data_IF_520363474516
#
_entry.id   IF_520363474516
#
_cell.length_a   1.000
_cell.length_b   1.000
_cell.length_c   1.000
_cell.angle_alpha   90.00
_cell.angle_beta   90.00
_cell.angle_gamma   90.00
#
_symmetry.space_group_name_H-M   'P 1'
#
loop_
_entity.id
_entity.type
_entity.pdbx_description
1 polymer ?
#
# COMPACT_ATOMS: atom_id res chain seq x y z
N UNK A 1 31.25 -52.22 -20.85
CA UNK A 1 31.14 -52.02 -19.61
C UNK A 1 30.80 -50.38 -19.62
N UNK A 2 29.33 -50.35 -19.50
CA UNK A 2 29.05 -48.55 -20.05
C UNK A 2 28.60 -47.75 -18.52
N UNK A 3 28.86 -47.15 -17.74
CA UNK A 3 28.83 -46.31 -16.32
C UNK A 3 27.57 -45.39 -17.08
N UNK A 4 26.68 -45.61 -16.05
CA UNK A 4 25.11 -44.44 -16.63
C UNK A 4 26.13 -43.69 -15.57
N UNK A 5 26.16 -42.34 -15.62
CA UNK A 5 26.03 -41.37 -14.48
C UNK A 5 24.69 -40.91 -14.64
N UNK A 6 23.90 -41.19 -13.19
CA UNK A 6 22.54 -40.27 -12.95
C UNK A 6 22.91 -38.75 -12.51
N UNK A 7 22.67 -38.11 -13.06
CA UNK A 7 22.12 -36.89 -12.72
C UNK A 7 21.31 -36.47 -11.86
N UNK A 8 20.95 -36.32 -10.28
CA UNK A 8 20.34 -35.93 -9.90
C UNK A 8 19.90 -34.52 -9.89
N UNK A 9 18.63 -34.04 -10.49
CA UNK A 9 18.24 -32.47 -10.77
C UNK A 9 17.41 -32.30 -9.28
N UNK A 10 18.36 -31.40 -8.25
CA UNK A 10 17.40 -30.98 -7.52
C UNK A 10 17.12 -29.92 -7.73
N UNK A 11 15.81 -29.78 -7.49
CA UNK A 11 14.71 -28.96 -7.66
C UNK A 11 14.51 -28.37 -6.23
N UNK A 12 15.42 -26.74 -6.51
CA UNK A 12 15.27 -25.85 -4.91
C UNK A 12 13.73 -25.20 -5.51
N UNK A 13 12.77 -25.43 -4.41
CA UNK A 13 11.66 -24.64 -4.45
C UNK A 13 12.07 -23.79 -3.30
N UNK A 14 12.20 -22.38 -3.93
CA UNK A 14 12.28 -21.32 -3.15
C UNK A 14 11.02 -21.01 -2.77
N UNK A 15 10.59 -21.27 -1.35
CA UNK A 15 9.63 -20.78 -0.71
C UNK A 15 10.00 -19.24 -0.92
N UNK A 16 9.54 -18.34 -1.31
CA UNK A 16 9.40 -16.61 -1.15
C UNK A 16 8.72 -16.44 0.67
N UNK A 17 9.60 -16.83 1.18
CA UNK A 17 8.98 -16.38 2.40
C UNK A 17 8.60 -14.50 2.36
N UNK A 18 7.49 -13.73 2.53
CA UNK A 18 7.28 -12.11 2.08
C UNK A 18 7.44 -12.15 4.00
N UNK A 19 8.84 -12.41 4.29
CA UNK A 19 9.01 -11.52 5.77
C UNK A 19 8.34 -9.83 5.20
N UNK A 20 7.37 -9.68 6.20
CA UNK A 20 6.60 -8.48 6.35
C UNK A 20 8.11 -7.09 6.42
N UNK A 21 8.45 -6.82 5.43
CA UNK A 21 9.81 -5.85 5.46
C UNK A 21 9.39 -4.70 6.39
N UNK A 22 9.94 -4.17 7.50
CA UNK A 22 9.55 -3.07 8.49
C UNK A 22 9.47 -1.86 8.02
N UNK A 23 9.80 -1.40 6.60
CA UNK A 23 9.64 -0.61 6.07
C UNK A 23 8.28 -0.02 5.45
N UNK A 24 7.70 -1.05 4.95
CA UNK A 24 6.52 -1.14 4.66
C UNK A 24 5.24 -0.48 5.65
N UNK A 25 4.58 0.61 4.77
CA UNK A 25 3.81 1.29 5.25
C UNK A 25 2.00 1.07 4.85
N UNK A 26 2.16 0.66 3.85
CA UNK A 26 0.78 0.04 3.07
C UNK A 26 1.08 -0.98 2.67
N UNK A 27 0.39 -2.38 2.43
CA UNK A 27 0.66 -3.08 0.90
C UNK A 27 -0.70 -4.21 1.39
N UNK A 28 -1.05 -4.21 -0.33
CA UNK A 28 -1.95 -5.02 -0.61
C UNK A 28 -1.93 -5.99 -2.12
N UNK A 29 -2.76 -6.86 -2.23
CA UNK A 29 -2.94 -7.12 -3.57
C UNK A 29 -3.67 -6.80 -4.00
N UNK A 30 -3.78 -5.99 -5.52
CA UNK A 30 -4.81 -5.57 -6.22
C UNK A 30 -6.05 -6.86 -6.64
N UNK A 31 -7.39 -6.31 -6.55
CA UNK A 31 -8.29 -6.93 -7.46
C UNK A 31 -7.56 -7.52 -8.85
N UNK A 32 -6.85 -7.11 -9.56
CA UNK A 32 -5.59 -7.53 -11.01
C UNK A 32 -4.83 -8.57 -10.63
N UNK A 33 -4.69 -8.82 -9.61
CA UNK A 33 -3.89 -9.39 -8.79
C UNK A 33 -2.19 -8.81 -8.83
N UNK A 34 -1.97 -7.53 -8.93
CA UNK A 34 -0.78 -6.83 -8.86
C UNK A 34 -0.89 -6.36 -7.32
N UNK A 35 0.52 -6.67 -7.08
CA UNK A 35 1.30 -5.82 -5.33
C UNK A 35 0.73 -4.17 -6.03
N UNK A 36 0.55 -3.40 -4.55
CA UNK A 36 0.25 -1.93 -4.33
C UNK A 36 1.26 -2.17 -2.72
N UNK A 37 1.96 -1.40 -3.13
CA UNK A 37 2.94 -1.08 -1.59
C UNK A 37 2.92 0.56 -1.95
N UNK A 38 3.34 0.74 -0.36
CA UNK A 38 3.73 1.93 0.07
C UNK A 38 5.07 1.64 1.20
N UNK A 39 6.34 2.02 1.07
CA UNK A 39 7.12 1.85 1.83
C UNK A 39 8.09 3.29 2.12
N UNK A 40 8.83 2.96 3.30
CA UNK A 40 9.76 3.98 3.72
C UNK A 40 11.29 3.56 2.84
N UNK A 41 11.90 4.54 2.22
CA UNK A 41 13.38 4.42 1.91
C UNK A 41 14.17 5.30 2.16
N UNK A 42 14.92 5.80 2.73
CA UNK A 42 15.63 6.61 3.08
C UNK A 42 14.56 7.52 4.25
N UNK A 43 14.08 8.72 3.39
CA UNK A 43 13.20 10.00 4.00
C UNK A 43 12.17 10.11 3.15
N UNK A 44 12.03 9.07 2.41
CA UNK A 44 10.66 8.97 1.10
C UNK A 44 9.98 8.22 1.59
N UNK A 45 8.58 8.68 1.12
CA UNK A 45 7.59 7.36 0.86
C UNK A 45 8.14 7.07 -0.41
N UNK A 46 8.28 5.70 -0.88
CA UNK A 46 7.65 5.29 -2.16
C UNK A 46 6.32 4.85 -2.37
N UNK A 47 5.65 4.69 -3.53
CA UNK A 47 4.57 4.35 -3.99
C UNK A 47 5.05 3.52 -4.90
N UNK A 48 4.71 2.04 -5.39
CA UNK A 48 4.66 1.14 -6.37
C UNK A 48 3.54 0.37 -6.44
N UNK A 49 3.04 0.36 -8.01
CA UNK A 49 1.99 -0.26 -8.32
C UNK A 49 2.29 -0.18 -10.25
N UNK A 50 2.03 -1.71 -10.39
CA UNK A 50 2.66 -1.87 -11.56
C UNK A 50 3.64 -1.68 -11.71
N UNK A 51 3.58 -0.63 -13.11
CA UNK A 51 4.90 0.23 -13.70
C UNK A 51 5.00 1.90 -12.71
N UNK A 52 4.02 2.19 -12.14
CA UNK A 52 4.37 3.31 -11.60
C UNK A 52 4.80 3.15 -10.26
N UNK A 53 6.36 4.21 -10.15
CA UNK A 53 6.83 4.07 -9.09
C UNK A 53 7.02 5.36 -9.01
N UNK A 54 6.95 6.00 -7.48
CA UNK A 54 7.83 7.70 -7.28
C UNK A 54 7.24 7.25 -6.07
N UNK A 55 8.28 8.68 -5.62
CA UNK A 55 8.66 9.02 -4.31
C UNK A 55 8.14 10.33 -3.89
N UNK A 56 7.84 10.30 -2.11
CA UNK A 56 7.87 11.84 -1.96
C UNK A 56 8.23 11.88 -0.46
N UNK A 57 8.71 12.96 -0.02
CA UNK A 57 9.34 13.04 1.11
C UNK A 57 8.64 12.94 2.59
N UNK A 58 8.53 12.19 3.19
CA UNK A 58 7.86 12.02 4.17
C UNK A 58 7.48 13.05 5.23
N UNK A 59 8.36 13.91 5.21
CA UNK A 59 7.47 15.36 5.79
C UNK A 59 6.77 15.88 5.26
N UNK A 60 6.78 16.31 3.82
CA UNK A 60 5.52 16.50 2.94
C UNK A 60 3.98 15.82 3.02
N UNK A 61 4.49 14.13 2.53
CA UNK A 61 3.31 13.66 2.11
C UNK A 61 2.23 13.52 3.39
N UNK A 62 3.09 13.30 5.33
CA UNK A 62 2.25 13.43 6.26
C UNK A 62 1.38 14.97 6.24
N UNK A 63 2.11 15.36 5.78
CA UNK A 63 1.41 17.48 5.72
C UNK A 63 0.11 17.93 5.06
N UNK A 64 0.26 16.86 3.72
CA UNK A 64 -0.87 16.83 2.41
C UNK A 64 -2.59 17.03 3.07
N UNK A 65 -3.00 17.82 2.59
CA UNK A 65 -4.86 17.92 2.96
C UNK A 65 -5.11 17.04 3.05
N UNK A 66 -4.97 15.91 2.45
CA UNK A 66 -5.47 14.26 2.45
C UNK A 66 -5.03 12.91 3.01
N UNK A 67 -3.97 13.50 3.92
CA UNK A 67 -2.93 12.70 4.61
C UNK A 67 -3.79 12.81 6.62
N UNK A 68 -4.62 12.22 6.46
CA UNK A 68 -5.04 12.08 7.80
C UNK A 68 -5.57 10.74 7.97
N UNK A 69 -5.78 11.05 9.42
CA UNK A 69 -6.78 9.49 10.15
C UNK A 69 -7.38 10.20 11.51
N UNK A 70 -8.96 9.98 10.35
CA UNK A 70 -10.01 11.04 10.85
C UNK A 70 -11.06 9.66 11.77
N UNK A 71 -11.44 10.05 12.95
CA UNK A 71 -11.89 8.96 14.02
C UNK A 71 -13.66 9.51 13.89
N UNK A 72 -14.41 8.95 13.04
CA UNK A 72 -15.97 8.96 13.18
C UNK A 72 -16.48 8.25 14.56
N UNK A 73 -17.85 8.24 14.48
CA UNK A 73 -18.72 7.62 15.79
C UNK A 73 -19.07 5.96 15.25
N UNK A 74 -18.25 5.25 14.29
CA UNK A 74 -18.27 4.10 14.09
C UNK A 74 -17.60 4.01 12.80
N UNK A 75 -16.79 4.96 12.56
CA UNK A 75 -15.42 4.31 11.98
C UNK A 75 -14.14 5.32 12.34
N UNK A 76 -13.15 4.98 11.70
CA UNK A 76 -11.92 5.48 11.58
C UNK A 76 -11.44 5.55 9.98
N UNK A 77 -11.20 6.42 9.18
CA UNK A 77 -10.48 7.07 8.30
C UNK A 77 -9.05 6.26 8.89
N UNK A 78 -8.03 5.90 7.34
CA UNK A 78 -6.40 6.06 7.43
C UNK A 78 -6.46 6.35 6.21
N UNK A 79 -5.93 7.50 5.88
CA UNK A 79 -5.54 8.14 4.28
C UNK A 79 -3.83 8.58 4.20
N UNK A 80 -2.93 8.61 3.18
CA UNK A 80 -1.94 9.05 2.69
C UNK A 80 -2.31 9.51 1.55
N UNK A 81 -1.90 10.78 1.96
CA UNK A 81 -1.72 11.14 0.15
C UNK A 81 -0.32 11.57 -0.30
N UNK A 82 -0.02 10.94 -1.16
CA UNK A 82 1.05 10.93 -1.98
C UNK A 82 0.63 11.75 -3.71
N UNK A 83 1.57 12.72 -4.06
CA UNK A 83 1.90 13.44 -5.66
C UNK A 83 2.52 12.72 -6.65
N UNK A 84 2.35 12.86 -7.68
CA UNK A 84 3.17 12.36 -8.96
C UNK A 84 2.51 13.13 -10.05
N UNK A 85 3.41 13.73 -11.00
CA UNK A 85 2.86 14.69 -12.04
C UNK A 85 1.59 15.40 -12.34
N UNK A 86 1.18 16.21 -11.03
CA UNK A 86 -0.11 16.45 -10.80
C UNK A 86 -1.55 15.66 -10.62
N UNK A 87 -0.95 14.86 -9.95
CA UNK A 87 -1.69 13.86 -9.52
C UNK A 87 -1.46 13.36 -8.50
N UNK A 88 -2.58 13.44 -7.45
CA UNK A 88 -2.90 12.81 -6.37
C UNK A 88 -3.49 11.43 -5.86
N UNK A 89 -2.55 10.53 -5.45
CA UNK A 89 -2.60 9.38 -4.89
C UNK A 89 -3.07 8.93 -3.46
N UNK A 90 -4.39 9.17 -3.12
CA UNK A 90 -4.65 8.57 -1.51
C UNK A 90 -4.72 7.42 -1.34
N UNK A 91 -3.72 6.80 -0.45
CA UNK A 91 -3.63 5.29 -0.25
C UNK A 91 -4.33 4.86 1.17
N UNK A 92 -5.01 4.18 1.45
CA UNK A 92 -5.68 4.12 2.51
C UNK A 92 -6.84 2.90 2.47
N UNK A 93 -7.54 3.33 3.85
CA UNK A 93 -8.94 2.12 3.83
C UNK A 93 -9.63 3.31 4.83
N UNK A 94 -10.69 2.70 4.82
CA UNK A 94 -11.90 2.79 6.01
C UNK A 94 -12.06 1.72 6.97
N UNK A 95 -11.78 1.90 8.54
CA UNK A 95 -12.25 0.58 9.59
C UNK A 95 -13.24 0.81 10.55
N UNK A 96 -14.41 -0.16 9.98
CA UNK A 96 -15.34 0.10 11.32
C UNK A 96 -14.49 0.45 12.88
N UNK A 97 -15.11 0.44 13.22
CA UNK A 97 -14.64 0.73 14.86
C UNK A 97 -14.95 -0.52 15.36
N UNK A 98 -14.56 -0.91 16.48
CA UNK A 98 -14.75 -2.45 17.96
C UNK A 98 -14.20 -3.04 16.75
N UNK A 99 -14.59 -4.84 17.16
CA UNK A 99 -13.17 -6.08 16.97
C UNK A 99 -13.70 -6.40 15.06
N UNK A 100 -14.07 -5.28 14.15
CA UNK A 100 -14.16 -5.74 13.13
C UNK A 100 -12.72 -5.61 12.49
N UNK A 101 -12.56 -6.64 11.62
CA UNK A 101 -11.00 -6.96 10.62
C UNK A 101 -11.64 -6.75 9.33
N UNK A 102 -12.66 -6.36 9.26
CA UNK A 102 -13.09 -5.80 7.33
C UNK A 102 -12.59 -3.91 7.75
N UNK A 103 -11.92 -4.38 6.26
CA UNK A 103 -11.72 -2.68 5.44
C UNK A 103 -12.60 -2.70 4.22
N UNK A 104 -13.02 -0.93 4.42
CA UNK A 104 -13.62 -0.27 3.54
C UNK A 104 -12.78 0.16 3.10
N UNK A 105 -13.13 -0.16 1.33
CA UNK A 105 -12.32 0.70 -0.04
C UNK A 105 -11.01 0.79 0.25
N UNK A 106 -10.52 -0.45 0.60
CA UNK A 106 -9.13 -0.54 0.55
C UNK A 106 -8.25 0.01 -0.27
N UNK A 107 -7.13 0.48 -0.22
CA UNK A 107 -6.33 0.76 -1.85
C UNK A 107 -6.10 1.80 -2.16
N UNK A 108 -5.84 2.52 -3.69
CA UNK A 108 -5.06 3.98 -3.48
C UNK A 108 -6.26 4.63 -4.80
N UNK A 109 -6.81 5.72 -4.60
CA UNK A 109 -7.63 7.10 -5.11
C UNK A 109 -6.66 7.60 -5.91
N UNK A 110 -6.76 8.00 -7.54
CA UNK A 110 -6.17 8.90 -8.01
C UNK A 110 -7.02 9.84 -8.49
N UNK A 111 -6.58 10.81 -8.50
CA UNK A 111 -7.15 12.32 -8.49
C UNK A 111 -6.55 13.65 -9.47
N UNK A 112 -6.93 14.46 -10.17
CA UNK A 112 -5.91 15.44 -10.06
C UNK A 112 -5.70 16.47 -9.10
N UNK A 113 -4.47 16.76 -9.05
CA UNK A 113 -4.15 17.58 -7.91
C UNK A 113 -5.29 19.01 -7.68
N UNK A 114 -6.25 19.29 -8.42
CA UNK A 114 -7.11 20.87 -8.55
C UNK A 114 -8.75 20.20 -8.16
N UNK A 115 -8.84 19.14 -6.97
CA UNK A 115 -9.98 19.00 -6.39
C UNK A 115 -10.82 18.15 -7.37
N UNK A 116 -10.50 17.76 -8.54
CA UNK A 116 -11.68 17.40 -9.34
C UNK A 116 -11.97 15.92 -9.18
N UNK A 117 -12.58 15.51 -9.58
CA UNK A 117 -13.53 13.76 -9.42
C UNK A 117 -12.03 12.82 -9.52
N UNK A 118 -12.36 11.71 -8.98
CA UNK A 118 -11.56 10.93 -9.33
C UNK A 118 -11.15 10.19 -10.74
N UNK A 119 -10.19 9.90 -11.37
CA UNK A 119 -9.77 9.68 -12.51
C UNK A 119 -9.37 8.03 -12.76
N UNK A 120 -8.79 7.45 -11.29
CA UNK A 120 -9.02 5.87 -11.63
C UNK A 120 -9.00 5.30 -9.46
N UNK A 121 -8.60 4.00 -9.83
CA UNK A 121 -8.52 3.27 -8.91
C UNK A 121 -7.37 2.10 -8.75
N UNK A 122 -7.03 1.50 -7.45
CA UNK A 122 -6.00 0.70 -7.37
C UNK A 122 -6.69 -0.08 -5.84
N UNK A 123 -7.84 -1.22 -6.45
CA UNK A 123 -8.44 -1.74 -5.14
C UNK A 123 -7.96 -2.56 -4.76
N UNK A 124 -7.76 -3.38 -3.37
CA UNK A 124 -7.20 -4.38 -2.63
C UNK A 124 -8.39 -5.41 -3.13
N UNK A 125 -7.97 -6.80 -2.63
CA UNK A 125 -8.54 -8.06 -3.00
C UNK A 125 -9.03 -8.02 -1.72
N UNK A 126 -10.41 -7.99 -1.07
CA UNK A 126 -11.04 -7.84 0.10
C UNK A 126 -10.42 -9.13 0.23
N UNK A 127 -10.32 -10.24 -0.11
CA UNK A 127 -9.99 -11.51 0.14
C UNK A 127 -8.28 -11.93 0.64
N UNK A 128 -7.60 -11.22 0.12
CA UNK A 128 -5.94 -11.23 0.54
C UNK A 128 -5.60 -9.96 1.51
N UNK A 129 -4.34 -10.72 2.15
CA UNK A 129 -4.12 -10.19 3.22
C UNK A 129 -3.74 -8.14 3.15
N UNK A 130 -4.56 -7.62 4.09
CA UNK A 130 -3.66 -6.29 3.85
C UNK A 130 -2.87 -5.64 5.03
N UNK A 131 -2.04 -5.14 4.95
CA UNK A 131 -0.72 -4.50 5.36
C UNK A 131 -1.05 -3.28 5.70
N UNK A 132 -0.90 -2.41 7.20
CA UNK A 132 -0.95 -1.16 7.50
C UNK A 132 -0.04 -0.86 8.65
N UNK A 133 0.83 0.30 8.73
CA UNK A 133 1.37 0.66 9.43
C UNK A 133 1.88 2.29 9.17
N UNK A 134 0.85 2.95 9.34
CA UNK A 134 0.85 4.26 8.84
C UNK A 134 1.42 5.16 9.95
N UNK A 135 2.43 6.44 9.74
CA UNK A 135 3.02 6.95 11.08
C UNK A 135 1.78 8.17 11.17
N UNK A 136 1.15 7.30 12.08
CA UNK A 136 0.00 8.32 12.76
C UNK A 136 0.14 9.31 13.53
N UNK A 137 1.25 9.44 13.94
CA UNK A 137 1.90 10.55 15.01
C UNK A 137 2.21 11.54 14.33
N UNK A 138 2.74 11.58 13.16
CA UNK A 138 3.16 12.52 11.67
C UNK A 138 1.67 13.14 11.18
N UNK A 139 1.22 12.58 11.33
CA UNK A 139 0.13 12.57 10.19
C UNK A 139 -1.64 13.49 11.03
N UNK A 140 -2.17 14.33 10.44
CA UNK A 140 -3.41 15.12 10.82
C UNK A 140 -4.04 14.02 11.41
N UNK A 141 -4.74 14.49 12.73
CA UNK A 141 -6.23 13.72 13.54
C UNK A 141 -7.18 15.00 13.68
N UNK A 142 -8.50 13.76 12.88
CA UNK A 142 -9.45 14.89 13.09
C UNK A 142 -10.48 13.93 13.74
#
# INVERSE_FOLDING_TARGET
MRKLLGITALTLCTTSAFATDKNVVFSCTSTEGKPLTVKRVGNDYEYSYDKTIFKNPIKKAVTNDGSIIARGSGFTTYALELKNDGLKYVVGFVQPNGNSKEFIEPGATISRDNDQPSIGSVDCDPYKKIYYKFDVHLMNTL
#
